data_IF_974999391308
#
_entry.id   IF_974999391308
#
_cell.length_a   1.000
_cell.length_b   1.000
_cell.length_c   1.000
_cell.angle_alpha   90.00
_cell.angle_beta   90.00
_cell.angle_gamma   90.00
#
_symmetry.space_group_name_H-M   'P 1'
#
loop_
_entity.id
_entity.type
_entity.pdbx_description
1 polymer ?
#
# COMPACT_ATOMS: atom_id res chain seq x y z
N UNK A 1 -21.49 69.97 -59.87
CA UNK A 1 -19.97 69.11 -59.68
C UNK A 1 -19.85 69.43 -58.35
N UNK A 2 -19.90 67.93 -57.93
CA UNK A 2 -19.29 67.02 -57.56
C UNK A 2 -17.45 67.25 -57.44
N UNK A 3 -17.49 66.33 -55.91
CA UNK A 3 -16.40 66.58 -55.19
C UNK A 3 -16.13 68.11 -54.55
N UNK A 4 -16.58 68.01 -53.40
CA UNK A 4 -15.87 68.12 -52.15
C UNK A 4 -16.14 67.64 -51.13
N UNK A 5 -16.16 65.92 -50.32
CA UNK A 5 -16.20 65.70 -49.42
C UNK A 5 -17.99 65.65 -48.83
N UNK A 6 -18.37 64.26 -49.43
CA UNK A 6 -17.93 62.80 -49.28
C UNK A 6 -16.99 62.95 -47.82
N UNK A 7 -16.61 63.17 -47.06
CA UNK A 7 -15.20 63.42 -45.72
C UNK A 7 -16.44 63.46 -44.49
N UNK A 8 -17.34 63.47 -44.18
CA UNK A 8 -18.03 64.27 -43.54
C UNK A 8 -19.22 62.89 -42.97
N UNK A 9 -19.45 61.93 -43.99
CA UNK A 9 -20.25 60.81 -44.03
C UNK A 9 -19.57 59.51 -43.47
N UNK A 10 -18.25 59.51 -43.73
CA UNK A 10 -17.11 58.56 -43.43
C UNK A 10 -16.38 58.70 -42.48
N UNK A 11 -17.05 59.48 -41.64
CA UNK A 11 -16.53 59.67 -39.85
C UNK A 11 -17.77 59.42 -39.27
N UNK A 12 -18.74 59.03 -39.69
CA UNK A 12 -20.15 59.12 -38.74
C UNK A 12 -20.42 57.24 -39.07
N UNK A 13 -20.02 56.39 -39.56
CA UNK A 13 -20.20 54.81 -39.57
C UNK A 13 -18.85 55.01 -38.43
N UNK A 14 -19.40 55.39 -36.94
CA UNK A 14 -19.02 54.52 -35.90
C UNK A 14 -19.10 53.27 -35.98
N UNK A 15 -17.77 52.86 -36.49
CA UNK A 15 -17.72 51.34 -36.11
C UNK A 15 -17.88 50.98 -34.80
N UNK A 16 -19.22 50.85 -34.50
CA UNK A 16 -19.73 50.22 -33.54
C UNK A 16 -18.90 49.06 -32.96
N UNK A 17 -18.22 48.91 -31.80
CA UNK A 17 -17.37 48.58 -32.07
C UNK A 17 -17.36 46.95 -31.67
N UNK A 18 -16.68 45.77 -32.11
CA UNK A 18 -16.89 44.42 -31.68
C UNK A 18 -16.09 44.35 -30.51
N UNK A 19 -15.55 45.64 -29.97
CA UNK A 19 -15.44 45.40 -28.16
C UNK A 19 -15.63 44.65 -27.82
N UNK A 20 -17.58 44.60 -27.68
CA UNK A 20 -18.24 43.91 -26.15
C UNK A 20 -18.30 42.62 -27.24
N UNK A 21 -18.22 41.82 -28.35
CA UNK A 21 -18.03 40.64 -28.49
C UNK A 21 -16.60 39.90 -28.43
N UNK A 22 -15.70 40.76 -28.51
CA UNK A 22 -14.48 40.46 -28.38
C UNK A 22 -13.79 40.35 -26.96
N UNK A 23 -14.99 41.18 -26.22
CA UNK A 23 -14.52 40.77 -24.38
C UNK A 23 -15.44 39.49 -24.14
N UNK A 24 -16.67 39.63 -24.87
CA UNK A 24 -17.13 38.60 -24.35
C UNK A 24 -16.71 37.36 -24.73
N UNK A 25 -16.16 37.23 -25.76
CA UNK A 25 -14.99 35.90 -26.67
C UNK A 25 -14.07 36.28 -25.68
N UNK A 26 -13.27 37.02 -24.83
CA UNK A 26 -12.19 37.31 -24.34
C UNK A 26 -12.72 36.13 -22.74
N UNK A 27 -13.87 36.47 -22.04
CA UNK A 27 -14.74 36.05 -21.08
C UNK A 27 -14.76 34.49 -21.25
N UNK A 28 -15.77 34.32 -22.31
CA UNK A 28 -15.93 32.77 -22.67
C UNK A 28 -14.00 32.06 -22.71
N UNK A 29 -13.10 32.36 -23.33
CA UNK A 29 -12.13 31.60 -23.68
C UNK A 29 -11.23 31.73 -22.42
N UNK A 30 -11.31 32.80 -21.21
CA UNK A 30 -10.91 32.33 -19.54
C UNK A 30 -11.68 32.18 -19.10
N UNK A 31 -13.00 31.84 -19.06
CA UNK A 31 -13.38 30.86 -18.29
C UNK A 31 -13.42 29.18 -18.75
N UNK A 32 -12.96 29.09 -20.21
CA UNK A 32 -12.78 27.57 -20.85
C UNK A 32 -11.39 27.48 -20.06
N UNK A 33 -10.95 28.09 -20.31
CA UNK A 33 -9.35 28.09 -20.07
C UNK A 33 -9.22 27.53 -18.00
N UNK A 34 -10.30 28.77 -17.66
CA UNK A 34 -10.07 27.94 -16.15
C UNK A 34 -10.81 26.90 -15.97
N UNK A 35 -11.90 26.68 -16.20
CA UNK A 35 -12.16 25.17 -16.25
C UNK A 35 -10.99 23.91 -16.92
N UNK A 36 -10.58 24.25 -17.55
CA UNK A 36 -9.63 23.09 -18.45
C UNK A 36 -9.01 22.96 -17.14
N UNK A 37 -8.14 24.19 -16.61
CA UNK A 37 -7.10 23.95 -15.23
C UNK A 37 -7.70 23.59 -14.30
N UNK A 38 -9.02 24.16 -13.83
CA UNK A 38 -9.50 23.56 -12.91
C UNK A 38 -9.71 21.96 -12.73
N UNK A 39 -10.22 20.93 -14.36
CA UNK A 39 -10.57 19.71 -14.71
C UNK A 39 -8.88 19.49 -14.56
N UNK A 40 -7.78 19.86 -15.04
CA UNK A 40 -6.58 19.20 -15.05
C UNK A 40 -6.10 19.06 -13.51
N UNK A 41 -6.04 19.91 -12.69
CA UNK A 41 -6.22 20.39 -11.05
C UNK A 41 -6.79 19.14 -10.09
N UNK A 42 -7.71 18.96 -10.35
CA UNK A 42 -9.23 18.06 -9.65
C UNK A 42 -8.99 16.56 -10.74
N UNK A 43 -8.09 16.59 -11.82
CA UNK A 43 -7.62 15.15 -12.69
C UNK A 43 -6.61 14.68 -11.78
N UNK A 44 -5.33 15.65 -11.65
CA UNK A 44 -4.53 15.40 -10.83
C UNK A 44 -4.58 15.04 -9.60
N UNK A 45 -5.76 15.81 -8.72
CA UNK A 45 -6.29 15.59 -7.58
C UNK A 45 -6.69 14.25 -7.18
N UNK A 46 -7.64 13.69 -8.43
CA UNK A 46 -8.28 12.62 -8.76
C UNK A 46 -7.50 11.28 -9.09
N UNK A 47 -6.21 11.68 -9.73
CA UNK A 47 -5.30 10.83 -10.18
C UNK A 47 -4.54 11.00 -8.63
N UNK A 48 -4.34 11.55 -8.14
CA UNK A 48 -3.92 11.20 -6.36
C UNK A 48 -4.63 10.59 -5.79
N UNK A 49 -6.01 10.73 -5.91
CA UNK A 49 -6.71 10.28 -4.92
C UNK A 49 -7.21 8.65 -5.35
N UNK A 50 -6.95 8.48 -7.01
CA UNK A 50 -7.09 6.71 -7.20
C UNK A 50 -5.76 6.76 -7.13
N UNK A 51 -4.76 7.07 -7.13
CA UNK A 51 -3.42 6.87 -6.83
C UNK A 51 -2.98 6.96 -4.90
N UNK A 52 -4.59 7.11 -4.29
CA UNK A 52 -4.29 6.74 -2.55
C UNK A 52 -5.19 5.47 -2.67
N UNK A 53 -6.15 5.82 -3.63
CA UNK A 53 -7.51 4.10 -3.29
C UNK A 53 -6.95 2.97 -3.91
N UNK A 54 -6.79 3.09 -5.04
CA UNK A 54 -5.88 2.37 -6.22
C UNK A 54 -4.26 2.02 -5.71
N UNK A 55 -3.68 2.74 -4.86
CA UNK A 55 -2.46 2.86 -4.37
C UNK A 55 -3.15 2.12 -2.94
N UNK A 56 -4.61 1.79 -2.36
CA UNK A 56 -4.95 1.04 -1.17
C UNK A 56 -4.92 -0.53 -1.68
N UNK A 57 -3.34 -1.27 -1.68
CA UNK A 57 -2.72 -1.32 -1.31
C UNK A 57 -1.65 -2.42 -2.11
N UNK A 58 -0.64 -1.99 -3.09
CA UNK A 58 0.40 -2.72 -3.04
C UNK A 58 1.19 -2.67 -2.30
N UNK A 59 0.66 -3.99 -1.09
CA UNK A 59 1.84 -3.85 0.09
C UNK A 59 3.05 -4.41 -0.48
N UNK A 60 3.78 -3.57 0.52
CA UNK A 60 4.47 -3.06 1.09
C UNK A 60 5.76 -2.74 0.90
N UNK A 61 6.10 -1.97 0.05
CA UNK A 61 7.77 -2.22 0.20
C UNK A 61 8.86 -3.48 -0.17
N UNK A 62 9.45 -4.01 -1.45
CA UNK A 62 9.88 -5.41 -1.59
C UNK A 62 10.66 -5.89 -0.20
N UNK A 63 9.26 -6.05 0.49
CA UNK A 63 10.22 -7.20 1.69
C UNK A 63 9.99 -8.12 0.99
N UNK A 64 11.16 -8.96 1.56
CA UNK A 64 11.28 -10.42 1.46
C UNK A 64 10.67 -10.99 2.42
N UNK A 65 10.19 -12.02 2.49
CA UNK A 65 9.46 -13.22 3.35
C UNK A 65 10.81 -13.37 4.66
N UNK A 66 12.19 -13.32 3.90
CA UNK A 66 13.48 -13.53 5.08
C UNK A 66 13.14 -11.74 5.65
N UNK A 67 13.05 -10.82 5.71
CA UNK A 67 12.96 -9.87 6.46
C UNK A 67 12.33 -9.51 6.78
N UNK A 68 10.32 -9.74 6.64
CA UNK A 68 9.82 -9.66 7.56
C UNK A 68 9.76 -10.92 8.65
N UNK A 69 10.91 -11.77 8.36
CA UNK A 69 10.87 -13.20 9.43
C UNK A 69 11.88 -12.30 10.61
N UNK A 70 12.78 -11.52 9.86
CA UNK A 70 14.17 -11.51 10.92
C UNK A 70 13.33 -10.71 11.62
N UNK A 71 12.72 -9.63 11.27
CA UNK A 71 12.13 -8.19 12.03
C UNK A 71 10.98 -8.64 13.05
N UNK A 72 10.38 -9.95 12.64
CA UNK A 72 9.13 -9.99 13.56
C UNK A 72 9.85 -11.04 14.84
N UNK A 73 10.65 -12.05 14.54
CA UNK A 73 11.48 -12.82 15.40
C UNK A 73 12.56 -11.61 16.51
N UNK A 74 12.87 -10.68 15.86
CA UNK A 74 13.67 -9.84 16.57
C UNK A 74 12.97 -8.84 17.19
N UNK A 75 11.49 -8.51 16.89
CA UNK A 75 10.71 -7.85 17.55
C UNK A 75 10.23 -8.75 19.17
N UNK A 76 10.39 -9.81 19.06
CA UNK A 76 10.14 -10.93 20.13
C UNK A 76 11.36 -11.92 20.44
N UNK A 77 12.39 -11.09 20.39
CA UNK A 77 13.65 -11.36 21.22
C UNK A 77 13.17 -11.21 22.85
N UNK A 78 12.87 -11.91 23.69
CA UNK A 78 12.30 -12.23 24.62
C UNK A 78 12.10 -13.55 25.03
N UNK A 79 12.54 -14.24 26.81
CA UNK A 79 12.79 -15.33 26.70
C UNK A 79 11.24 -15.75 26.59
N UNK A 80 11.32 -16.99 26.19
CA UNK A 80 9.68 -17.95 26.48
C UNK A 80 8.95 -17.14 25.41
N UNK A 81 8.44 -15.95 24.39
CA UNK A 81 8.02 -15.64 23.36
C UNK A 81 7.95 -16.10 22.10
N UNK A 82 8.79 -17.22 21.76
CA UNK A 82 8.68 -17.48 20.11
C UNK A 82 8.55 -19.03 20.22
N UNK A 83 7.81 -19.62 19.54
CA UNK A 83 7.42 -21.29 19.48
C UNK A 83 7.32 -21.78 18.46
N UNK A 84 7.70 -22.89 17.70
CA UNK A 84 7.30 -23.42 17.03
C UNK A 84 5.94 -24.55 16.76
N UNK A 85 5.11 -23.77 16.14
CA UNK A 85 3.25 -24.63 16.12
C UNK A 85 3.06 -25.17 14.94
N UNK A 86 1.55 -25.37 14.83
CA UNK A 86 1.01 -25.48 13.36
C UNK A 86 -0.17 -24.51 13.72
N UNK A 87 -1.20 -24.41 12.56
CA UNK A 87 -2.36 -23.86 12.67
C UNK A 87 -2.76 -25.03 11.54
N UNK A 88 -3.42 -25.79 12.08
CA UNK A 88 -4.21 -27.28 10.79
C UNK A 88 -3.30 -27.90 10.78
N UNK A 89 -3.03 -28.28 10.21
CA UNK A 89 -1.69 -28.91 8.96
C UNK A 89 -0.64 -27.94 8.53
N UNK A 90 -0.57 -26.53 8.53
CA UNK A 90 0.33 -26.00 8.37
C UNK A 90 1.34 -25.43 9.06
N UNK A 91 2.63 -25.44 8.83
CA UNK A 91 3.80 -25.28 10.33
C UNK A 91 3.11 -23.77 10.42
N UNK A 92 3.74 -23.23 11.61
CA UNK A 92 3.75 -21.46 11.89
C UNK A 92 4.52 -21.58 13.02
N UNK A 93 4.70 -20.18 13.13
CA UNK A 93 5.52 -19.64 14.15
C UNK A 93 4.76 -19.15 14.89
N UNK A 94 4.57 -19.23 16.37
CA UNK A 94 3.80 -18.31 17.13
C UNK A 94 5.05 -17.21 18.53
N UNK A 95 4.60 -16.15 18.22
CA UNK A 95 4.98 -15.17 18.76
C UNK A 95 4.28 -14.44 20.01
N UNK A 96 4.26 -14.65 21.15
CA UNK A 96 3.51 -14.34 22.59
C UNK A 96 4.21 -12.77 22.86
N UNK A 97 2.87 -12.17 23.66
CA UNK A 97 3.33 -10.77 24.41
C UNK A 97 2.24 -10.58 25.48
N UNK A 98 2.68 -9.75 26.20
CA UNK A 98 1.96 -9.73 27.29
C UNK A 98 1.70 -8.21 27.86
N UNK A 99 0.45 -7.96 27.50
CA UNK A 99 -0.23 -6.97 27.58
C UNK A 99 -0.99 -6.32 28.34
N UNK A 100 -1.13 -5.65 29.21
CA UNK A 100 -2.03 -5.39 30.38
C UNK A 100 -2.16 -6.84 31.17
N UNK A 101 -1.77 -7.70 31.66
CA UNK A 101 -1.57 -9.25 32.09
C UNK A 101 -2.48 -10.23 31.46
N UNK A 102 -2.73 -9.24 29.68
CA UNK A 102 -3.73 -10.67 28.83
C UNK A 102 -2.12 -10.90 28.05
N UNK A 103 -2.47 -11.90 28.01
CA UNK A 103 -1.63 -12.43 26.33
C UNK A 103 -1.97 -12.34 25.15
N UNK A 104 -1.54 -12.24 24.11
CA UNK A 104 -1.80 -12.35 23.11
C UNK A 104 -0.60 -13.34 21.92
N UNK A 105 -1.05 -13.67 21.03
CA UNK A 105 0.04 -14.50 20.18
C UNK A 105 -0.75 -14.07 18.77
N UNK A 106 0.65 -13.90 17.96
CA UNK A 106 0.63 -13.87 17.01
C UNK A 106 1.25 -14.87 16.12
N UNK A 107 0.40 -15.38 15.03
CA UNK A 107 1.01 -16.56 14.30
C UNK A 107 1.10 -16.51 12.98
N UNK A 108 2.32 -16.36 12.39
CA UNK A 108 3.05 -16.79 11.25
C UNK A 108 2.97 -18.10 10.96
N UNK A 109 2.52 -18.06 9.57
CA UNK A 109 2.30 -19.46 8.71
C UNK A 109 2.12 -19.04 7.17
N UNK A 110 2.12 -20.63 6.51
CA UNK A 110 1.80 -20.26 4.81
C UNK A 110 0.60 -20.89 4.50
N UNK A 111 -0.25 -20.33 3.87
CA UNK A 111 -1.39 -20.85 3.60
C UNK A 111 -1.94 -19.91 2.11
N UNK A 112 -2.69 -20.91 1.20
CA UNK A 112 -2.96 -20.17 0.02
C UNK A 112 -1.88 -19.86 -1.09
N UNK A 113 -0.80 -19.95 -1.19
CA UNK A 113 -0.11 -19.04 -1.26
C UNK A 113 0.34 -17.91 -0.95
N UNK A 114 0.37 -17.74 0.71
CA UNK A 114 0.48 -16.21 1.00
C UNK A 114 1.53 -16.51 2.29
N UNK A 115 2.43 -15.89 2.95
CA UNK A 115 2.80 -15.96 4.44
C UNK A 115 2.15 -14.91 4.89
N UNK A 116 1.03 -15.59 6.04
CA UNK A 116 -0.17 -15.06 6.64
C UNK A 116 0.29 -14.85 8.32
N UNK A 117 -0.70 -13.30 8.84
CA UNK A 117 0.11 -13.22 10.01
C UNK A 117 -1.61 -13.39 10.72
N UNK A 118 -1.60 -13.53 11.98
CA UNK A 118 -2.93 -13.44 12.66
C UNK A 118 -2.26 -13.22 14.51
N UNK A 119 -2.92 -11.81 15.04
CA UNK A 119 -2.63 -11.89 16.33
C UNK A 119 -3.96 -11.86 17.31
N UNK A 120 -4.07 -12.37 17.84
CA UNK A 120 -4.96 -13.42 19.00
C UNK A 120 -4.89 -13.25 20.50
N UNK A 121 -6.16 -13.13 21.27
CA UNK A 121 -5.73 -13.19 22.73
C UNK A 121 -5.71 -15.07 22.99
N UNK A 122 -4.74 -15.52 23.76
CA UNK A 122 -5.00 -16.88 24.56
C UNK A 122 -5.79 -17.90 24.31
N UNK A 123 -5.95 -18.92 23.85
CA UNK A 123 -7.10 -19.80 23.65
C UNK A 123 -8.16 -19.52 22.74
N UNK A 124 -7.62 -18.27 22.01
CA UNK A 124 -8.61 -18.01 20.35
C UNK A 124 -8.07 -19.51 19.37
N UNK A 125 -9.20 -20.02 18.84
CA UNK A 125 -9.05 -20.56 18.21
C UNK A 125 -8.67 -20.49 16.53
N UNK A 126 -7.81 -20.52 16.08
CA UNK A 126 -7.33 -20.08 14.68
C UNK A 126 -7.63 -20.76 13.86
N UNK A 127 -7.92 -20.58 12.45
CA UNK A 127 -8.17 -21.04 11.33
C UNK A 127 -6.95 -20.51 10.15
N UNK A 128 -6.95 -21.39 9.21
CA UNK A 128 -5.85 -21.16 8.40
C UNK A 128 -6.30 -19.84 7.00
N UNK A 129 -7.60 -19.29 6.78
CA UNK A 129 -8.28 -18.30 6.15
C UNK A 129 -7.86 -16.89 6.96
N UNK A 130 -8.17 -16.99 8.57
CA UNK A 130 -8.63 -16.47 9.20
C UNK A 130 -7.33 -15.03 9.16
N UNK A 131 -6.30 -15.49 8.81
CA UNK A 131 -4.74 -14.71 8.81
C UNK A 131 -4.88 -13.33 8.01
N UNK A 132 -4.04 -12.67 7.80
CA UNK A 132 -3.98 -11.20 6.90
C UNK A 132 -2.98 -11.95 5.88
N UNK A 133 -3.01 -11.60 4.69
CA UNK A 133 -2.29 -11.93 3.82
C UNK A 133 -1.06 -10.81 3.85
N UNK A 134 0.15 -11.39 4.00
CA UNK A 134 1.11 -10.47 4.23
C UNK A 134 1.89 -10.28 3.20
N UNK A 135 2.91 -11.59 2.57
CA UNK A 135 3.60 -11.69 1.04
C UNK A 135 3.19 -12.36 0.45
N UNK A 136 3.60 -12.64 -0.84
CA UNK A 136 3.34 -14.12 -1.45
C UNK A 136 4.59 -14.87 -1.61
N UNK A 137 4.44 -16.29 -1.26
CA UNK A 137 4.77 -17.62 -0.56
C UNK A 137 4.22 -18.68 -1.01
N UNK A 138 4.60 -19.62 -1.73
CA UNK A 138 4.47 -20.59 -1.85
C UNK A 138 4.41 -21.60 -1.20
N UNK A 139 5.18 -21.82 0.32
CA UNK A 139 5.28 -22.67 1.12
C UNK A 139 6.38 -22.14 1.93
N UNK A 140 6.19 -22.78 2.97
CA UNK A 140 7.45 -22.14 4.31
C UNK A 140 7.28 -23.70 5.43
N UNK A 141 8.29 -23.59 5.46
CA UNK A 141 8.79 -24.62 6.70
C UNK A 141 9.40 -24.25 7.55
N UNK A 142 9.55 -25.02 9.18
CA UNK A 142 10.08 -24.13 10.37
C UNK A 142 10.34 -24.84 10.89
N UNK A 143 11.52 -25.20 11.16
CA UNK A 143 12.24 -25.88 12.14
C UNK A 143 13.45 -25.24 13.49
N UNK A 144 13.15 -25.48 14.96
CA UNK A 144 14.09 -25.07 15.68
C UNK A 144 14.87 -25.87 15.94
N UNK A 145 16.28 -25.23 15.38
CA UNK A 145 17.57 -26.21 15.46
C UNK A 145 18.16 -26.44 16.53
N UNK A 146 18.48 -25.66 17.22
CA UNK A 146 18.27 -25.17 18.73
C UNK A 146 17.82 -24.13 19.25
N UNK A 147 18.15 -24.06 20.93
CA UNK A 147 17.10 -23.27 21.82
C UNK A 147 16.76 -21.99 21.10
N UNK A 148 17.98 -21.57 20.72
CA UNK A 148 17.83 -20.16 20.00
C UNK A 148 18.13 -19.80 18.61
N UNK A 149 17.90 -20.65 17.87
CA UNK A 149 18.54 -20.95 16.53
C UNK A 149 17.34 -21.10 15.65
N UNK A 150 16.30 -20.76 14.88
CA UNK A 150 15.33 -21.03 13.86
C UNK A 150 16.26 -21.38 12.32
N UNK A 151 15.67 -22.17 12.07
CA UNK A 151 15.63 -22.52 10.42
C UNK A 151 14.31 -22.44 9.42
N UNK A 152 14.22 -21.33 8.94
CA UNK A 152 12.80 -20.92 8.07
C UNK A 152 13.03 -21.56 6.71
N UNK A 153 12.44 -22.55 6.26
CA UNK A 153 12.99 -23.05 4.58
C UNK A 153 11.46 -22.71 4.34
N UNK A 154 12.44 -21.70 3.41
CA UNK A 154 10.71 -20.50 2.09
C UNK A 154 11.10 -21.06 0.78
N UNK A 155 9.97 -21.38 0.16
CA UNK A 155 9.58 -21.28 -1.21
C UNK A 155 9.11 -20.05 -1.97
N UNK A 156 9.80 -19.28 -2.73
CA UNK A 156 8.87 -18.17 -3.33
C UNK A 156 8.29 -18.47 -4.71
N UNK A 157 7.52 -17.96 -5.26
CA UNK A 157 6.66 -17.44 -5.87
C UNK A 157 7.30 -18.15 -7.37
N UNK A 158 8.60 -18.18 -7.43
CA UNK A 158 9.15 -18.97 -8.74
C UNK A 158 9.63 -20.18 -8.59
N UNK A 159 9.05 -20.98 -7.13
CA UNK A 159 9.53 -22.31 -6.81
C UNK A 159 11.11 -22.69 -6.25
N UNK A 160 11.46 -21.28 -6.14
CA UNK A 160 12.68 -21.62 -5.59
C UNK A 160 12.83 -21.65 -4.15
N UNK A 161 13.96 -22.65 -3.81
CA UNK A 161 13.88 -23.13 -2.44
C UNK A 161 14.86 -22.41 -1.26
N UNK A 162 14.49 -21.57 -0.66
CA UNK A 162 16.25 -21.29 0.33
C UNK A 162 16.06 -21.43 1.84
N UNK A 163 16.87 -21.43 2.70
CA UNK A 163 17.02 -21.59 4.23
C UNK A 163 17.13 -20.06 4.69
N UNK A 164 16.54 -19.82 5.65
CA UNK A 164 16.88 -18.55 6.46
C UNK A 164 17.42 -18.99 7.47
N UNK A 165 17.97 -18.55 8.22
CA UNK A 165 18.40 -18.95 9.58
C UNK A 165 18.67 -17.83 10.54
N UNK A 166 17.68 -17.66 11.80
CA UNK A 166 17.72 -16.58 12.85
C UNK A 166 17.81 -17.08 14.17
N UNK A 167 18.78 -16.40 14.46
CA UNK A 167 19.00 -16.20 15.96
C UNK A 167 18.17 -15.43 17.06
N UNK A 168 18.02 -15.82 18.12
CA UNK A 168 17.37 -15.03 18.76
C UNK A 168 18.69 -14.98 20.15
N UNK A 169 18.75 -14.06 20.68
CA UNK A 169 19.87 -13.73 22.76
C UNK A 169 18.87 -14.24 23.44
N UNK A 170 17.69 -14.21 23.48
CA UNK A 170 16.82 -14.73 24.44
C UNK A 170 16.99 -16.31 24.27
N UNK A 171 16.81 -17.05 25.01
CA UNK A 171 16.38 -18.81 25.15
C UNK A 171 15.01 -18.60 25.25
N UNK A 172 14.55 -19.68 24.02
CA UNK A 172 12.86 -20.39 24.28
C UNK A 172 13.38 -21.61 24.74
N UNK A 173 12.33 -21.86 25.01
CA UNK A 173 11.67 -23.13 25.70
C UNK A 173 11.33 -24.53 24.79
#
# INVERSE_FOLDING_TARGET
MSLLLKGTDFMLELKKTPEHTIDRVFLLALLALFAATTFLVVSIGAKQYHSIADSMTANYETRTVSSYLEEKMNQNDVAGSVAVTSIGAFPAIALSETVNDAIYTTYIYCYDGYLREITVSDGTTVLPGDGQKIIETKALAIDMVSSNLYCFTITDTTGYTYPLYISLNAKQS
#
